data_IF_884644997058
#
_entry.id   IF_884644997058
#
_cell.length_a   1.000
_cell.length_b   1.000
_cell.length_c   1.000
_cell.angle_alpha   90.00
_cell.angle_beta   90.00
_cell.angle_gamma   90.00
#
_symmetry.space_group_name_H-M   'P 1'
#
loop_
_entity.id
_entity.type
_entity.pdbx_description
1 polymer ?
#
# COMPACT_ATOMS: atom_id res chain seq x y z
N UNK A 1 -27.31 -22.37 -19.23
CA UNK A 1 -26.77 -21.90 -20.56
C UNK A 1 -27.19 -22.67 -21.42
N UNK A 2 -26.49 -24.27 -21.52
CA UNK A 2 -26.57 -25.19 -22.58
C UNK A 2 -28.21 -25.81 -23.08
N UNK A 3 -28.52 -25.55 -22.03
CA UNK A 3 -30.29 -25.97 -21.96
C UNK A 3 -31.09 -24.70 -22.88
N UNK A 4 -30.84 -23.25 -22.30
CA UNK A 4 -31.66 -22.40 -22.88
C UNK A 4 -31.48 -22.44 -24.27
N UNK A 5 -30.08 -22.70 -24.91
CA UNK A 5 -29.58 -22.09 -26.63
C UNK A 5 -30.01 -23.31 -27.17
N UNK A 6 -29.95 -24.53 -26.45
CA UNK A 6 -30.58 -25.39 -27.11
C UNK A 6 -32.27 -25.41 -27.24
N UNK A 7 -33.10 -24.80 -26.44
CA UNK A 7 -34.81 -24.24 -26.09
C UNK A 7 -34.94 -23.46 -27.36
N UNK A 8 -34.03 -22.49 -27.63
CA UNK A 8 -34.02 -21.46 -28.77
C UNK A 8 -33.70 -22.10 -29.72
N UNK A 9 -33.01 -22.79 -30.06
CA UNK A 9 -32.51 -23.35 -31.49
C UNK A 9 -33.74 -23.85 -32.05
N UNK A 10 -33.98 -24.77 -30.96
CA UNK A 10 -35.42 -26.24 -31.34
C UNK A 10 -36.40 -25.15 -31.49
N UNK A 11 -36.70 -24.05 -31.10
CA UNK A 11 -37.59 -22.48 -32.06
C UNK A 11 -37.76 -22.20 -32.85
N UNK A 12 -36.41 -21.72 -33.15
CA UNK A 12 -36.18 -21.29 -34.84
C UNK A 12 -36.01 -22.36 -35.42
N UNK A 13 -35.84 -23.83 -35.35
CA UNK A 13 -35.97 -24.67 -36.70
C UNK A 13 -37.36 -24.86 -36.30
N UNK A 14 -38.33 -24.99 -35.59
CA UNK A 14 -39.91 -25.33 -35.44
C UNK A 14 -40.64 -24.29 -36.43
N UNK A 15 -40.14 -23.06 -35.91
CA UNK A 15 -40.80 -21.43 -37.11
C UNK A 15 -40.15 -21.45 -38.51
N UNK A 16 -38.90 -21.80 -38.98
CA UNK A 16 -38.38 -22.21 -40.03
C UNK A 16 -39.27 -23.32 -40.81
N UNK A 17 -39.45 -24.37 -40.38
CA UNK A 17 -40.39 -25.29 -40.80
C UNK A 17 -41.79 -25.14 -41.34
N UNK A 18 -42.63 -24.13 -40.73
CA UNK A 18 -43.89 -23.82 -40.31
C UNK A 18 -44.43 -22.93 -41.98
N UNK A 19 -45.53 -23.83 -42.38
CA UNK A 19 -45.93 -23.08 -43.84
C UNK A 19 -46.81 -22.01 -43.50
N UNK A 20 -47.13 -21.65 -42.36
CA UNK A 20 -48.43 -20.28 -42.05
C UNK A 20 -47.97 -18.48 -42.17
N UNK A 21 -46.78 -18.28 -42.22
CA UNK A 21 -45.85 -17.28 -41.81
C UNK A 21 -45.35 -16.61 -43.47
N UNK A 22 -45.75 -15.44 -43.36
CA UNK A 22 -44.98 -14.88 -44.59
C UNK A 22 -43.68 -14.57 -44.37
N UNK A 23 -42.97 -14.94 -45.60
CA UNK A 23 -41.61 -14.60 -45.32
C UNK A 23 -40.78 -13.52 -44.61
N UNK A 24 -41.51 -12.50 -44.81
CA UNK A 24 -41.12 -11.18 -43.43
C UNK A 24 -41.26 -11.49 -42.02
N UNK A 25 -42.30 -12.12 -41.67
CA UNK A 25 -42.84 -12.40 -40.41
C UNK A 25 -41.59 -13.46 -40.17
N UNK A 26 -40.90 -14.44 -40.70
CA UNK A 26 -40.07 -15.41 -40.43
C UNK A 26 -38.61 -14.87 -39.93
N UNK A 27 -38.85 -14.24 -40.54
CA UNK A 27 -36.97 -12.75 -40.83
C UNK A 27 -37.01 -12.32 -39.52
N UNK A 28 -38.59 -11.74 -39.14
CA UNK A 28 -38.68 -10.53 -38.35
C UNK A 28 -38.72 -11.44 -37.06
N UNK A 29 -39.30 -12.76 -36.38
CA UNK A 29 -39.09 -13.50 -35.51
C UNK A 29 -37.69 -13.96 -35.54
N UNK A 30 -36.74 -14.71 -35.98
CA UNK A 30 -35.51 -15.03 -36.06
C UNK A 30 -34.75 -13.83 -35.95
N UNK A 31 -34.74 -12.63 -36.35
CA UNK A 31 -34.05 -11.73 -35.73
C UNK A 31 -34.40 -11.27 -34.63
N UNK A 32 -35.49 -11.42 -33.86
CA UNK A 32 -35.72 -10.79 -32.35
C UNK A 32 -35.34 -12.05 -31.82
N UNK A 33 -35.17 -13.48 -32.26
CA UNK A 33 -34.95 -14.29 -30.94
C UNK A 33 -33.35 -14.81 -31.36
N UNK A 34 -32.49 -13.77 -32.30
CA UNK A 34 -31.35 -13.41 -32.48
C UNK A 34 -30.87 -12.82 -31.35
N UNK A 35 -31.70 -11.45 -31.29
CA UNK A 35 -31.95 -10.00 -30.49
C UNK A 35 -31.60 -10.52 -29.21
N UNK A 36 -32.13 -11.70 -28.83
CA UNK A 36 -32.86 -11.81 -27.20
C UNK A 36 -31.71 -13.15 -26.52
N UNK A 37 -30.75 -13.62 -27.86
CA UNK A 37 -30.00 -14.50 -27.27
C UNK A 37 -28.55 -13.67 -27.25
N UNK A 38 -28.55 -12.66 -27.94
CA UNK A 38 -27.16 -11.90 -27.86
C UNK A 38 -27.32 -10.93 -26.33
N UNK A 39 -28.49 -10.10 -26.30
CA UNK A 39 -28.69 -9.33 -24.93
C UNK A 39 -28.77 -10.67 -24.05
N UNK A 40 -29.06 -11.24 -24.29
CA UNK A 40 -28.60 -12.04 -22.82
C UNK A 40 -27.18 -13.09 -22.61
N UNK A 41 -26.38 -12.83 -23.91
CA UNK A 41 -24.87 -13.14 -23.26
C UNK A 41 -24.09 -11.97 -23.26
N UNK A 42 -24.56 -10.82 -23.16
CA UNK A 42 -24.50 -9.63 -23.05
C UNK A 42 -24.52 -9.11 -21.40
N UNK A 43 -25.69 -9.20 -21.41
CA UNK A 43 -26.09 -9.06 -19.97
C UNK A 43 -25.33 -10.07 -18.52
N UNK A 44 -25.33 -10.96 -19.40
CA UNK A 44 -24.19 -12.42 -18.56
C UNK A 44 -23.20 -11.52 -17.98
N UNK A 45 -22.05 -11.58 -19.36
CA UNK A 45 -20.60 -11.04 -19.60
C UNK A 45 -20.73 -9.60 -18.69
N UNK A 46 -22.05 -8.92 -18.92
CA UNK A 46 -21.95 -7.49 -17.85
C UNK A 46 -21.96 -7.54 -16.28
N UNK A 47 -22.88 -8.33 -16.16
CA UNK A 47 -23.39 -8.58 -14.72
C UNK A 47 -21.81 -9.81 -13.69
N UNK A 48 -21.06 -10.69 -14.65
CA UNK A 48 -20.10 -11.19 -14.07
C UNK A 48 -19.03 -9.91 -13.80
N UNK A 49 -18.35 -9.35 -14.80
CA UNK A 49 -17.40 -7.97 -15.02
C UNK A 49 -18.18 -6.99 -13.20
N UNK A 50 -19.38 -6.75 -13.31
CA UNK A 50 -19.17 -5.87 -12.22
C UNK A 50 -19.53 -6.51 -11.25
N UNK A 51 -19.72 -7.69 -10.88
CA UNK A 51 -19.75 -8.25 -9.57
C UNK A 51 -18.31 -8.62 -9.01
N UNK A 52 -17.14 -9.01 -10.56
CA UNK A 52 -15.76 -9.37 -10.38
C UNK A 52 -15.48 -7.66 -9.63
N UNK A 53 -15.59 -6.45 -10.11
CA UNK A 53 -14.73 -4.81 -10.32
C UNK A 53 -15.41 -4.73 -8.41
N UNK A 54 -16.82 -5.14 -8.05
CA UNK A 54 -17.16 -5.40 -6.72
C UNK A 54 -16.30 -5.88 -5.77
N UNK A 55 -15.52 -7.22 -6.23
CA UNK A 55 -15.34 -7.90 -5.58
C UNK A 55 -13.76 -7.17 -5.18
N UNK A 56 -13.59 -7.09 -6.01
CA UNK A 56 -12.20 -6.10 -6.31
C UNK A 56 -11.79 -5.08 -5.15
N UNK A 57 -13.23 -4.65 -5.93
CA UNK A 57 -13.15 -2.54 -4.92
C UNK A 57 -13.15 -3.21 -3.58
N UNK A 58 -13.88 -4.24 -2.82
CA UNK A 58 -14.26 -4.65 -1.26
C UNK A 58 -12.79 -5.51 -0.80
N UNK A 59 -12.05 -5.57 -1.74
CA UNK A 59 -10.51 -6.23 -0.87
C UNK A 59 -9.81 -5.34 -1.42
N UNK A 60 -9.34 -4.36 -1.85
CA UNK A 60 -8.93 -2.60 -1.66
C UNK A 60 -9.56 -2.33 -1.03
N UNK A 61 -10.40 -2.27 -0.50
CA UNK A 61 -10.95 -1.20 1.05
C UNK A 61 -10.70 -2.03 2.07
N UNK A 62 -10.71 -3.60 1.98
CA UNK A 62 -10.40 -3.82 3.38
C UNK A 62 -9.05 -3.90 3.85
N UNK A 63 -7.85 -4.00 2.51
CA UNK A 63 -6.53 -3.94 2.49
C UNK A 63 -6.18 -2.09 3.05
N UNK A 64 -6.99 -1.18 2.28
CA UNK A 64 -6.74 0.28 2.90
C UNK A 64 -7.10 0.51 4.40
N UNK A 65 -8.30 -0.32 4.87
CA UNK A 65 -8.66 -0.06 5.92
C UNK A 65 -7.60 -0.37 7.23
N UNK A 66 -7.11 -1.76 7.22
CA UNK A 66 -6.36 -2.29 7.95
C UNK A 66 -4.75 -1.30 7.66
N UNK A 67 -4.63 -1.06 6.34
CA UNK A 67 -2.77 -0.30 6.25
C UNK A 67 -3.15 1.17 6.86
N UNK A 68 -4.49 1.49 6.68
CA UNK A 68 -4.55 2.67 7.45
C UNK A 68 -3.91 2.54 8.75
N UNK A 69 -4.47 2.03 9.69
CA UNK A 69 -4.05 1.61 11.11
C UNK A 69 -2.95 1.39 11.42
N UNK A 70 -2.11 0.35 9.90
CA UNK A 70 -0.53 0.29 10.34
C UNK A 70 0.75 1.37 10.36
N UNK A 71 -0.12 2.50 9.76
CA UNK A 71 0.14 3.26 9.02
C UNK A 71 0.20 4.48 10.45
N UNK A 72 -1.01 4.68 10.90
CA UNK A 72 -1.06 5.28 12.40
C UNK A 72 -0.11 4.92 13.36
N UNK A 73 0.17 3.60 13.36
CA UNK A 73 0.97 2.95 14.34
C UNK A 73 2.54 3.47 14.24
N UNK A 74 2.78 3.46 12.82
CA UNK A 74 4.38 3.63 12.09
C UNK A 74 4.49 5.37 12.41
N UNK A 75 3.62 6.14 12.07
CA UNK A 75 3.46 7.58 12.45
C UNK A 75 4.05 7.45 14.11
N UNK A 76 3.16 6.51 15.12
CA UNK A 76 3.48 6.89 16.56
C UNK A 76 5.17 6.16 16.91
N UNK A 77 5.47 5.63 16.27
CA UNK A 77 6.63 4.89 16.11
C UNK A 77 7.76 5.37 15.75
N UNK A 78 7.68 6.49 14.34
CA UNK A 78 8.55 7.43 14.39
C UNK A 78 8.82 9.05 14.83
N UNK A 79 7.19 8.75 15.67
CA UNK A 79 7.65 10.03 16.84
C UNK A 79 8.25 9.53 18.01
N UNK A 80 8.28 8.40 18.27
CA UNK A 80 9.15 7.91 19.25
C UNK A 80 10.63 7.61 19.11
N UNK A 81 10.68 7.10 17.82
CA UNK A 81 12.53 7.17 17.65
C UNK A 81 13.21 8.37 17.04
N UNK A 82 12.34 9.37 16.80
CA UNK A 82 12.31 10.87 16.76
C UNK A 82 12.93 11.74 17.72
N UNK A 83 11.71 11.15 18.73
CA UNK A 83 12.13 11.85 20.46
C UNK A 83 13.48 11.18 20.37
N UNK A 84 13.76 10.25 20.69
CA UNK A 84 15.06 9.19 21.04
C UNK A 84 15.95 9.18 20.47
N UNK A 85 15.96 9.87 19.11
CA UNK A 85 17.50 10.31 18.67
C UNK A 85 17.76 11.42 18.93
N UNK A 86 16.63 12.64 19.18
CA UNK A 86 16.60 14.26 19.73
C UNK A 86 17.29 14.00 21.29
N UNK A 87 17.08 13.33 21.96
CA UNK A 87 17.63 12.71 23.54
C UNK A 87 18.80 12.94 23.68
N UNK A 88 19.46 11.74 22.68
CA UNK A 88 20.44 10.73 22.57
C UNK A 88 21.57 12.14 22.13
N UNK A 89 21.52 12.80 20.98
CA UNK A 89 22.08 14.37 20.41
C UNK A 89 22.60 15.43 21.76
N UNK A 90 21.22 15.40 22.52
CA UNK A 90 21.03 16.51 23.73
C UNK A 90 22.36 16.04 25.18
N UNK A 91 21.98 14.40 25.13
CA UNK A 91 22.92 13.70 26.14
C UNK A 91 24.79 14.24 25.81
N UNK A 92 24.65 13.80 24.71
CA UNK A 92 26.12 13.49 23.88
C UNK A 92 26.59 15.15 23.82
N UNK A 93 26.03 16.53 23.25
CA UNK A 93 26.09 17.89 23.23
C UNK A 93 26.03 18.40 24.92
N UNK A 94 25.60 17.70 25.77
CA UNK A 94 25.61 18.38 27.32
C UNK A 94 26.99 17.89 27.86
N UNK A 95 27.54 16.64 27.46
CA UNK A 95 28.57 15.82 27.50
C UNK A 95 28.42 14.74 29.09
N UNK A 96 26.98 14.63 28.76
CA UNK A 96 26.57 13.48 29.84
C UNK A 96 26.90 12.33 29.61
N UNK A 97 26.87 11.41 30.81
CA UNK A 97 27.21 9.68 29.87
C UNK A 97 26.55 9.22 29.23
N UNK A 98 27.04 8.56 27.96
CA UNK A 98 26.50 7.61 27.57
C UNK A 98 25.57 6.68 27.28
N UNK A 99 25.93 6.03 28.64
CA UNK A 99 25.07 5.09 29.52
C UNK A 99 23.67 5.49 28.75
N UNK A 100 23.14 6.76 29.41
CA UNK A 100 21.67 7.03 28.97
C UNK A 100 21.25 7.29 27.41
N UNK A 101 22.19 7.06 26.26
CA UNK A 101 21.66 6.58 25.17
C UNK A 101 21.48 5.77 25.08
N UNK A 102 20.07 5.68 23.85
CA UNK A 102 19.06 4.30 23.31
C UNK A 102 19.49 4.16 22.21
N UNK A 103 19.80 3.21 21.41
CA UNK A 103 19.69 2.55 19.89
C UNK A 103 18.75 3.04 19.62
N UNK A 104 17.76 3.95 18.27
CA UNK A 104 17.08 3.80 17.46
C UNK A 104 16.33 2.82 16.74
N UNK A 105 15.30 1.81 16.57
CA UNK A 105 14.59 1.27 15.92
C UNK A 105 13.24 1.92 15.48
N UNK A 106 13.44 2.33 14.31
CA UNK A 106 11.90 2.42 13.96
C UNK A 106 11.64 1.22 13.39
N UNK A 107 10.28 0.50 14.29
CA UNK A 107 9.41 -0.13 13.60
C UNK A 107 8.11 0.46 12.66
N UNK A 108 8.61 -0.14 11.09
CA UNK A 108 7.15 0.24 10.02
C UNK A 108 6.99 -0.93 9.75
N UNK A 109 6.03 -0.89 9.49
CA UNK A 109 4.69 -2.22 9.08
C UNK A 109 4.66 -2.65 7.88
N UNK A 110 4.95 -3.72 7.32
CA UNK A 110 4.83 -3.75 5.74
C UNK A 110 4.73 -5.03 5.21
N UNK A 111 3.87 -6.13 6.03
CA UNK A 111 3.75 -7.15 5.93
C UNK A 111 2.18 -7.78 4.66
N UNK A 112 1.11 -6.40 5.40
CA UNK A 112 0.08 -5.88 4.75
C UNK A 112 0.21 -5.73 3.12
N UNK A 113 1.08 -4.27 3.11
CA UNK A 113 1.15 -4.16 1.99
C UNK A 113 2.21 -5.16 0.85
N UNK A 114 3.00 -5.91 1.37
CA UNK A 114 3.88 -6.75 0.94
C UNK A 114 2.83 -8.03 0.66
N UNK A 115 2.20 -8.67 0.83
CA UNK A 115 1.07 -9.63 1.02
C UNK A 115 0.22 -9.15 -0.30
N UNK A 116 -0.19 -7.75 -0.19
CA UNK A 116 -1.20 -7.37 -1.01
C UNK A 116 -0.54 -6.94 -2.52
N UNK A 117 0.26 -6.55 -2.37
CA UNK A 117 1.40 -6.42 -3.95
C UNK A 117 1.39 -7.89 -4.33
N UNK A 118 2.37 -8.87 -3.87
CA UNK A 118 2.51 -9.83 -4.20
C UNK A 118 1.30 -10.58 -4.38
N UNK A 119 0.26 -11.19 -3.95
CA UNK A 119 -0.91 -11.41 -4.46
C UNK A 119 -1.33 -10.70 -5.86
N UNK A 120 -0.89 -9.94 -6.03
CA UNK A 120 -1.34 -9.16 -7.23
C UNK A 120 -2.33 -8.46 -7.56
N UNK A 121 -3.08 -8.20 -6.37
CA UNK A 121 -4.02 -7.45 -5.89
C UNK A 121 -4.07 -6.12 -5.93
N UNK A 122 -2.40 -5.35 -5.89
CA UNK A 122 -2.05 -3.91 -5.98
C UNK A 122 -2.86 -3.10 -7.15
N UNK A 123 -3.07 -3.80 -7.94
CA UNK A 123 -3.93 -3.09 -9.29
C UNK A 123 -5.51 -3.00 -8.60
N UNK A 124 -6.27 -3.12 -7.82
CA UNK A 124 -7.82 -3.29 -7.42
C UNK A 124 -7.86 -1.53 -6.67
N UNK A 125 -6.39 -1.07 -6.60
CA UNK A 125 -7.27 -0.14 -5.78
C UNK A 125 -7.17 0.85 -6.68
N UNK A 126 -8.44 1.79 -6.79
CA UNK A 126 -8.91 2.37 -8.40
C UNK A 126 -7.69 3.59 -8.22
N UNK A 127 -7.89 4.25 -7.13
CA UNK A 127 -7.20 5.54 -7.07
C UNK A 127 -5.79 5.07 -7.50
N UNK A 128 -5.19 5.73 -8.57
CA UNK A 128 -3.92 5.20 -9.13
C UNK A 128 -2.90 6.21 -8.71
N UNK A 129 -3.17 7.40 -7.73
CA UNK A 129 -2.45 8.26 -7.12
C UNK A 129 -1.95 7.78 -5.85
N UNK A 130 -2.84 7.42 -4.99
CA UNK A 130 -2.91 6.75 -3.61
C UNK A 130 -2.05 5.56 -4.24
N UNK A 131 -2.51 4.64 -5.13
CA UNK A 131 -1.41 3.45 -5.56
C UNK A 131 0.00 3.85 -5.71
N UNK A 132 -0.20 4.73 -6.64
CA UNK A 132 1.51 5.03 -6.65
C UNK A 132 2.28 5.70 -5.10
N UNK A 133 1.92 6.64 -4.26
CA UNK A 133 2.04 7.02 -3.33
C UNK A 133 2.65 6.07 -3.05
N UNK A 134 1.65 4.54 -2.64
CA UNK A 134 1.64 3.72 -1.78
C UNK A 134 3.60 2.64 -2.06
N UNK A 135 3.58 2.70 -3.27
CA UNK A 135 4.47 2.18 -3.83
C UNK A 135 5.91 2.89 -3.95
N UNK A 136 5.97 4.03 -4.18
CA UNK A 136 6.92 4.96 -3.61
C UNK A 136 7.76 5.16 -1.97
N UNK A 137 6.36 5.07 -1.10
CA UNK A 137 6.24 5.23 0.39
C UNK A 137 7.24 3.68 0.51
N UNK A 138 7.00 2.23 0.46
CA UNK A 138 7.10 1.48 0.79
C UNK A 138 8.11 1.02 -0.10
N UNK A 139 8.66 1.26 -1.43
CA UNK A 139 9.62 1.10 -2.50
C UNK A 139 11.56 1.96 -1.66
N UNK A 140 11.35 2.83 -1.64
CA UNK A 140 12.32 4.40 -1.29
C UNK A 140 12.37 4.63 0.69
N UNK A 141 10.89 5.69 0.78
CA UNK A 141 11.06 6.00 1.77
C UNK A 141 11.04 4.85 3.25
N UNK A 142 10.81 3.93 3.02
CA UNK A 142 11.08 2.71 4.76
C UNK A 142 12.17 2.20 4.22
N UNK A 143 12.64 2.29 3.04
CA UNK A 143 14.07 1.61 3.21
C UNK A 143 14.73 3.04 3.44
N UNK A 144 14.64 4.01 3.04
CA UNK A 144 15.95 5.34 3.20
C UNK A 144 15.89 5.45 4.94
N UNK A 145 14.39 5.91 5.33
CA UNK A 145 14.52 5.61 7.03
C UNK A 145 14.97 4.84 7.78
N UNK A 146 14.87 3.19 7.47
CA UNK A 146 15.78 2.23 7.95
C UNK A 146 17.29 2.66 8.05
N UNK A 147 17.73 2.74 6.66
CA UNK A 147 19.35 2.81 6.44
C UNK A 147 19.89 3.82 6.80
N UNK A 148 19.20 5.01 7.38
CA UNK A 148 19.51 6.04 8.54
C UNK A 148 18.98 5.44 9.96
N UNK A 149 19.02 4.93 10.45
CA UNK A 149 18.68 4.25 11.43
C UNK A 149 19.73 3.38 12.23
N UNK A 150 20.12 2.57 11.13
CA UNK A 150 21.04 1.27 11.01
C UNK A 150 22.81 2.30 11.02
N UNK A 151 22.40 3.42 10.34
CA UNK A 151 23.81 4.66 10.05
C UNK A 151 24.37 4.75 11.53
N UNK A 152 23.20 5.66 11.66
CA UNK A 152 23.78 6.31 13.41
C UNK A 152 23.62 5.48 14.58
N UNK A 153 22.99 4.25 14.51
CA UNK A 153 22.89 3.20 15.40
C UNK A 153 24.56 2.72 14.94
N UNK A 154 25.17 2.43 14.28
CA UNK A 154 26.82 2.24 14.06
C UNK A 154 27.41 2.76 14.78
N UNK A 155 27.44 4.39 14.66
CA UNK A 155 28.00 5.35 15.04
C UNK A 155 27.82 4.92 16.37
N UNK A 156 26.45 5.18 17.02
CA UNK A 156 26.39 5.30 18.52
C UNK A 156 27.42 4.13 19.34
N UNK A 157 27.10 2.47 18.44
CA UNK A 157 27.84 1.71 19.19
C UNK A 157 29.29 2.23 19.13
N UNK A 158 29.71 2.50 17.84
CA UNK A 158 31.35 2.58 18.16
C UNK A 158 31.59 3.65 19.35
N UNK A 159 30.70 4.57 19.17
CA UNK A 159 31.26 6.16 20.34
C UNK A 159 31.32 5.21 21.81
N UNK A 160 29.88 4.40 21.76
CA UNK A 160 29.81 3.74 23.46
C UNK A 160 31.05 2.73 23.87
N UNK A 161 31.94 1.80 22.58
CA UNK A 161 32.76 1.15 22.74
C UNK A 161 34.24 1.89 23.44
N UNK A 162 34.42 3.35 22.30
CA UNK A 162 35.12 4.35 22.48
C UNK A 162 35.30 4.52 23.97
N UNK A 163 34.18 5.57 24.65
CA UNK A 163 34.55 5.88 25.36
C UNK A 163 34.45 5.31 27.00
N UNK A 164 35.32 4.30 27.23
CA UNK A 164 35.45 3.46 28.47
C UNK A 164 36.52 4.73 29.39
N UNK A 165 37.30 6.10 28.79
CA UNK A 165 38.15 6.43 29.53
C UNK A 165 37.64 8.03 29.73
N UNK A 166 38.07 8.36 30.48
CA UNK A 166 37.47 9.87 31.83
C UNK A 166 37.83 10.57 31.01
N UNK A 167 38.58 10.97 30.08
CA UNK A 167 38.95 12.43 29.02
C UNK A 167 38.80 11.68 27.82
N UNK A 168 37.73 12.75 26.98
CA UNK A 168 38.18 12.14 25.42
C UNK A 168 38.93 12.61 24.72
N UNK A 169 39.71 11.65 24.32
CA UNK A 169 40.40 11.97 22.89
C UNK A 169 40.34 12.99 21.65
N UNK A 170 41.22 13.37 21.26
CA UNK A 170 40.15 13.76 19.57
C UNK A 170 39.44 13.13 18.68
N UNK A 171 39.65 11.86 18.60
CA UNK A 171 39.49 10.70 17.93
C UNK A 171 37.87 10.40 18.44
N UNK A 172 37.47 10.36 19.92
CA UNK A 172 36.23 10.53 20.51
C UNK A 172 35.33 11.46 20.31
N UNK A 173 35.80 13.12 20.11
CA UNK A 173 35.16 13.84 19.56
C UNK A 173 35.05 13.76 18.64
N UNK A 174 35.63 13.57 17.61
CA UNK A 174 35.00 12.93 16.07
C UNK A 174 33.95 12.56 16.07
N UNK A 175 34.05 11.51 16.96
CA UNK A 175 32.79 10.41 16.46
C UNK A 175 31.96 11.03 17.19
N UNK A 176 31.80 11.56 18.31
CA UNK A 176 30.34 12.29 18.51
C UNK A 176 30.01 13.20 17.76
N UNK A 177 31.10 14.16 16.88
CA UNK A 177 30.38 15.29 15.94
C UNK A 177 29.79 14.52 14.89
N UNK A 178 30.59 13.30 13.83
CA UNK A 178 29.51 12.37 13.26
C UNK A 178 28.79 11.90 13.98
N UNK A 179 28.50 11.26 15.35
CA UNK A 179 27.11 10.91 15.45
C UNK A 179 25.88 11.63 15.51
N UNK A 180 26.39 12.93 15.96
CA UNK A 180 25.36 14.15 15.97
C UNK A 180 24.91 14.06 14.85
N UNK A 181 25.63 14.65 13.41
CA UNK A 181 25.38 14.44 12.15
C UNK A 181 24.52 13.62 11.61
N UNK A 182 24.89 12.25 11.52
CA UNK A 182 23.85 11.37 11.40
C UNK A 182 22.61 11.06 12.07
N UNK A 183 22.19 11.35 13.66
CA UNK A 183 21.46 11.30 14.27
C UNK A 183 20.55 12.58 13.97
N UNK A 184 21.23 13.71 13.18
CA UNK A 184 19.97 14.89 12.72
C UNK A 184 19.42 14.56 11.83
N UNK A 185 20.40 13.86 10.50
CA UNK A 185 19.98 13.01 9.81
C UNK A 185 18.33 12.38 9.59
N UNK A 186 18.63 11.00 10.23
CA UNK A 186 17.50 10.60 11.34
C UNK A 186 16.42 11.47 11.59
N UNK A 187 16.60 12.28 12.59
CA UNK A 187 14.91 13.09 12.69
C UNK A 187 14.57 13.93 11.33
N UNK A 188 15.32 14.27 10.32
CA UNK A 188 14.69 15.10 8.91
C UNK A 188 14.32 13.68 8.25
N UNK A 189 14.69 12.72 8.59
CA UNK A 189 14.35 11.64 7.29
C UNK A 189 12.65 11.08 8.18
N UNK A 190 12.74 10.69 9.20
CA UNK A 190 11.55 10.53 10.69
C UNK A 190 10.41 11.67 10.22
N UNK A 191 10.48 13.06 9.97
CA UNK A 191 9.83 14.03 9.72
C UNK A 191 9.50 13.87 7.97
N UNK A 192 10.10 13.77 7.42
CA UNK A 192 9.87 13.58 5.90
C UNK A 192 8.90 12.06 5.97
N UNK A 193 9.44 10.96 6.34
CA UNK A 193 8.32 9.96 6.66
C UNK A 193 6.74 9.97 6.95
N UNK A 194 7.06 9.95 8.51
CA UNK A 194 5.71 11.10 8.80
C UNK A 194 5.00 11.90 8.06
N UNK A 195 5.64 12.63 7.78
CA UNK A 195 4.67 13.49 6.42
C UNK A 195 3.90 12.62 5.38
N UNK A 196 5.14 12.25 4.42
CA UNK A 196 4.27 11.07 3.62
C UNK A 196 3.32 10.48 4.13
N UNK A 197 3.34 9.68 5.42
CA UNK A 197 2.51 9.22 5.76
C UNK A 197 1.11 9.44 6.35
N UNK A 198 1.14 10.50 6.65
CA UNK A 198 -0.04 11.26 7.08
C UNK A 198 -1.03 11.48 5.58
N UNK A 199 -0.46 11.54 4.43
CA UNK A 199 -0.24 12.54 2.83
C UNK A 199 -1.08 11.28 1.88
N UNK A 200 -0.49 10.29 2.46
CA UNK A 200 -0.89 8.80 2.40
C UNK A 200 -2.42 8.63 2.61
N UNK A 201 -2.13 8.90 4.21
CA UNK A 201 -4.07 8.39 5.37
C UNK A 201 -4.84 9.05 4.54
N UNK A 202 -4.38 10.42 4.62
CA UNK A 202 -5.42 11.55 3.58
C UNK A 202 -6.08 10.95 1.90
N UNK A 203 -5.35 10.05 1.03
CA UNK A 203 -5.45 9.32 0.44
C UNK A 203 -6.83 8.35 0.53
N UNK A 204 -6.04 7.51 1.48
CA UNK A 204 -6.89 6.18 1.71
C UNK A 204 -7.88 6.81 2.29
N UNK A 205 -8.24 7.83 3.11
CA UNK A 205 -9.68 8.36 3.89
C UNK A 205 -10.43 9.03 2.74
N UNK A 206 -9.98 9.89 1.27
CA UNK A 206 -10.36 9.98 0.23
C UNK A 206 -11.31 8.68 -0.44
N UNK A 207 -10.71 7.48 -0.72
CA UNK A 207 -10.88 6.69 -1.33
C UNK A 207 -11.77 5.74 -0.37
N UNK A 208 -11.83 5.80 0.99
CA UNK A 208 -12.82 5.15 1.99
C UNK A 208 -14.29 6.08 2.09
N UNK A 209 -14.21 6.64 1.49
CA UNK A 209 -15.42 7.99 1.50
C UNK A 209 -16.39 8.13 0.20
N UNK A 210 -15.82 7.49 -0.39
CA UNK A 210 -16.78 7.32 -1.96
C UNK A 210 -17.52 6.07 -1.99
#
# INVERSE_FOLDING_TARGET
MQDEITKHGKKIYKKAMSKEHSFAEKVKDILIEILIIVFAVTLSIWFHSWSENRHNENDAIGFLTDLKSDLNNDILNLRHSKKTAQNNIQIINNKQDLVNTETVFTKISNGNFEGFKTSGKIGHISNSKLRLELLNYYGDTYFATRFYDDMSNNYLQTLKIENSESTPTQKQINLQKTYIKEAQTNVIYYDKTIKETEDIIKLIDAQLAE
#
